data_IF_538958149253
#
_entry.id   IF_538958149253
#
_cell.length_a   1.000
_cell.length_b   1.000
_cell.length_c   1.000
_cell.angle_alpha   90.00
_cell.angle_beta   90.00
_cell.angle_gamma   90.00
#
_symmetry.space_group_name_H-M   'P 1'
#
loop_
_entity.id
_entity.type
_entity.pdbx_description
1 polymer ?
#
# COMPACT_ATOMS: atom_id res chain seq x y z
N UNK A 1 12.76 -13.24 7.38
CA UNK A 1 11.64 -12.48 6.75
C UNK A 1 11.98 -11.15 5.80
N UNK A 2 11.12 -11.35 4.60
CA UNK A 2 11.89 -10.61 3.18
C UNK A 2 11.59 -9.30 3.92
N UNK A 3 12.52 -8.25 3.17
CA UNK A 3 12.82 -7.04 3.38
C UNK A 3 12.89 -5.82 1.79
N UNK A 4 12.31 -4.76 2.40
CA UNK A 4 11.63 -4.03 1.02
C UNK A 4 12.83 -2.86 0.18
N UNK A 5 12.82 -2.15 -0.62
CA UNK A 5 13.99 -1.90 -0.93
C UNK A 5 14.46 -0.43 -0.09
N UNK A 6 13.38 -0.29 0.66
CA UNK A 6 13.71 0.91 1.38
C UNK A 6 13.83 0.59 3.18
N UNK A 7 14.21 -1.05 3.18
CA UNK A 7 14.49 -1.51 4.80
C UNK A 7 15.72 -0.74 5.37
N UNK A 8 16.47 -0.71 4.96
CA UNK A 8 17.76 0.49 5.84
C UNK A 8 17.01 1.28 5.74
N UNK A 9 16.81 2.49 4.96
CA UNK A 9 16.19 3.56 5.57
C UNK A 9 15.46 3.32 6.70
N UNK A 10 14.25 2.89 6.67
CA UNK A 10 13.45 2.44 7.78
C UNK A 10 14.10 2.48 9.44
N UNK A 11 15.69 1.08 9.24
CA UNK A 11 16.18 1.24 10.13
C UNK A 11 17.20 2.34 10.68
N UNK A 12 17.65 3.29 9.69
CA UNK A 12 18.56 4.28 9.89
C UNK A 12 17.65 5.28 10.35
N UNK A 13 16.09 5.30 10.36
CA UNK A 13 15.11 6.40 10.64
C UNK A 13 14.94 5.95 12.27
N UNK A 14 15.21 4.39 12.92
CA UNK A 14 14.95 4.32 14.06
C UNK A 14 13.81 3.60 14.08
N UNK A 15 13.08 3.54 13.12
CA UNK A 15 12.03 2.50 12.88
C UNK A 15 11.77 1.17 13.98
N UNK A 16 10.53 0.97 14.50
CA UNK A 16 10.50 -0.19 15.00
C UNK A 16 10.09 -1.33 13.74
N UNK A 17 10.60 -2.10 13.76
CA UNK A 17 10.16 -2.85 12.64
C UNK A 17 9.99 -4.49 13.13
N UNK A 18 8.58 -4.50 12.33
CA UNK A 18 7.88 -6.18 13.03
C UNK A 18 7.75 -6.35 11.37
N UNK A 19 7.12 -7.76 11.77
CA UNK A 19 6.72 -8.91 10.45
C UNK A 19 5.29 -8.71 10.40
N UNK A 20 5.51 -8.05 8.82
CA UNK A 20 3.87 -7.44 8.14
C UNK A 20 4.22 -8.78 6.90
N UNK A 21 3.36 -9.71 7.02
CA UNK A 21 2.84 -10.53 5.83
C UNK A 21 4.47 -11.05 4.96
N UNK A 22 5.44 -11.76 6.54
CA UNK A 22 6.06 -12.17 5.81
C UNK A 22 7.59 -10.87 5.42
N UNK A 23 6.77 -9.96 5.69
CA UNK A 23 8.42 -8.73 5.62
C UNK A 23 8.45 -7.88 6.77
N UNK A 24 9.30 -7.55 6.77
CA UNK A 24 9.97 -6.72 8.12
C UNK A 24 10.31 -5.40 8.04
N UNK A 25 8.75 -4.99 8.08
CA UNK A 25 8.09 -3.46 8.08
C UNK A 25 8.08 -2.54 9.05
N UNK A 26 8.30 -1.58 8.91
CA UNK A 26 8.28 -0.12 10.75
C UNK A 26 6.57 -0.53 10.39
N UNK A 27 6.59 -0.39 11.78
CA UNK A 27 5.32 -0.23 12.31
C UNK A 27 5.33 1.08 12.94
N UNK A 28 6.43 1.73 13.27
CA UNK A 28 6.34 3.02 13.69
C UNK A 28 8.02 3.85 13.73
N UNK A 29 8.23 5.11 13.46
CA UNK A 29 9.23 5.42 13.83
C UNK A 29 9.15 6.02 15.44
N UNK A 30 8.69 7.10 15.71
CA UNK A 30 8.29 7.46 17.31
C UNK A 30 7.19 7.13 17.79
N UNK A 31 5.98 7.88 16.82
CA UNK A 31 4.19 7.48 17.73
C UNK A 31 3.46 7.27 16.91
N UNK A 32 2.82 5.67 16.83
CA UNK A 32 1.76 5.76 16.34
C UNK A 32 0.59 6.44 15.85
N UNK A 33 0.33 7.57 17.42
CA UNK A 33 -0.79 8.66 17.22
C UNK A 33 -0.26 9.79 16.53
N UNK A 34 0.70 10.15 16.94
CA UNK A 34 1.38 11.66 16.50
C UNK A 34 1.79 11.42 15.19
N UNK A 35 2.55 9.98 14.51
CA UNK A 35 2.23 9.76 12.83
C UNK A 35 1.16 10.05 12.19
N UNK A 36 0.02 9.16 12.95
CA UNK A 36 -1.27 9.24 12.48
C UNK A 36 -1.97 10.98 12.60
N UNK A 37 -1.87 11.70 13.90
CA UNK A 37 -2.25 12.79 13.53
C UNK A 37 -1.21 13.99 12.20
N UNK A 38 -0.25 13.54 12.01
CA UNK A 38 1.02 14.39 10.91
C UNK A 38 0.49 14.07 9.87
N UNK A 39 -0.06 12.82 9.75
CA UNK A 39 -0.73 12.47 8.03
C UNK A 39 -1.81 13.13 7.73
N UNK A 40 -2.51 13.06 9.16
CA UNK A 40 -4.16 13.97 8.99
C UNK A 40 -4.24 15.15 8.93
N UNK A 41 -2.90 15.98 9.98
CA UNK A 41 -2.53 18.05 9.28
C UNK A 41 -1.89 17.72 7.80
N UNK A 42 -0.92 17.31 7.94
CA UNK A 42 0.19 17.49 6.80
C UNK A 42 -0.09 16.54 5.43
N UNK A 43 1.48 15.58 5.40
CA UNK A 43 1.34 15.00 4.28
C UNK A 43 2.40 13.56 4.84
N UNK A 44 2.11 12.45 4.45
CA UNK A 44 2.38 11.23 5.10
C UNK A 44 2.87 10.49 3.81
N UNK A 45 4.53 9.79 4.16
CA UNK A 45 5.03 8.64 2.81
C UNK A 45 4.78 7.24 3.57
N UNK A 46 4.61 6.47 2.82
CA UNK A 46 4.66 5.47 2.93
C UNK A 46 4.84 4.19 2.22
N UNK A 47 6.00 3.27 2.89
CA UNK A 47 6.49 1.96 1.79
C UNK A 47 5.17 1.07 2.04
N UNK A 48 5.12 0.70 0.51
CA UNK A 48 4.13 -0.36 0.02
C UNK A 48 4.33 -1.32 -0.51
N UNK A 49 5.94 -1.35 -0.74
CA UNK A 49 6.58 -1.90 -1.40
C UNK A 49 6.59 -3.86 -1.50
N UNK A 50 5.95 -4.14 -0.28
CA UNK A 50 5.24 -5.48 -0.29
C UNK A 50 3.97 -5.55 -0.69
N UNK A 51 4.13 -4.90 -1.26
CA UNK A 51 2.54 -5.32 -2.56
C UNK A 51 2.37 -5.56 -3.37
N UNK A 52 1.84 -6.36 -4.07
CA UNK A 52 1.68 -7.27 -5.49
C UNK A 52 1.37 -6.06 -6.08
N UNK A 53 1.58 -5.70 -7.68
CA UNK A 53 0.70 -5.32 -8.60
C UNK A 53 0.64 -6.09 -10.01
N UNK A 54 -0.83 -5.87 -10.33
CA UNK A 54 -1.52 -6.58 -11.54
C UNK A 54 -1.66 -5.83 -12.76
N UNK A 55 -1.46 -5.53 -13.47
CA UNK A 55 -2.01 -5.19 -14.87
C UNK A 55 -2.49 -5.79 -15.80
N UNK A 56 -4.21 -5.60 -15.76
CA UNK A 56 -5.17 -6.51 -16.46
C UNK A 56 -5.36 -5.84 -17.70
N UNK A 57 -5.29 -6.34 -19.03
CA UNK A 57 -5.13 -6.08 -20.39
C UNK A 57 -6.35 -6.69 -21.22
N UNK A 58 -6.91 -6.33 -22.06
CA UNK A 58 -7.63 -7.29 -23.28
C UNK A 58 -9.09 -6.67 -23.23
N UNK A 59 -10.05 -6.90 -24.34
CA UNK A 59 -11.13 -6.20 -24.23
C UNK A 59 -12.05 -6.87 -23.34
N UNK A 60 -12.00 -7.96 -22.75
CA UNK A 60 -12.85 -8.41 -21.89
C UNK A 60 -12.21 -8.18 -19.92
N UNK A 61 -11.03 -7.28 -20.12
CA UNK A 61 -10.30 -7.28 -18.70
C UNK A 61 -11.45 -6.42 -17.50
N UNK A 62 -12.07 -5.49 -17.95
CA UNK A 62 -13.51 -4.43 -17.30
C UNK A 62 -14.41 -5.87 -16.68
N UNK A 63 -14.87 -6.40 -17.56
CA UNK A 63 -15.90 -7.52 -17.14
C UNK A 63 -15.29 -8.55 -16.28
N UNK A 64 -13.94 -8.97 -16.97
CA UNK A 64 -13.97 -10.09 -15.75
C UNK A 64 -13.67 -9.54 -14.48
N UNK A 65 -12.98 -8.41 -14.19
CA UNK A 65 -12.34 -7.70 -13.10
C UNK A 65 -13.89 -7.25 -12.14
N UNK A 66 -14.84 -6.97 -12.93
CA UNK A 66 -16.15 -7.09 -12.80
C UNK A 66 -16.65 -7.99 -12.14
N UNK A 67 -16.84 -8.97 -12.34
CA UNK A 67 -17.21 -10.41 -11.90
C UNK A 67 -16.66 -11.15 -11.02
N UNK A 68 -15.24 -10.72 -10.52
CA UNK A 68 -14.00 -11.41 -9.64
C UNK A 68 -14.25 -9.89 -8.44
N UNK A 69 -14.03 -9.20 -8.70
CA UNK A 69 -14.33 -8.15 -7.25
C UNK A 69 -15.69 -8.00 -6.82
N UNK A 70 -16.11 -7.10 -6.07
CA UNK A 70 -16.86 -6.72 -5.28
C UNK A 70 -17.95 -5.60 -6.39
N UNK A 71 -17.40 -4.43 -6.54
CA UNK A 71 -17.29 -2.80 -6.81
C UNK A 71 -17.66 -3.11 -8.34
N UNK A 72 -18.50 -2.33 -8.37
CA UNK A 72 -18.73 -1.86 -10.12
C UNK A 72 -17.50 -1.17 -11.05
N UNK A 73 -16.65 -1.89 -11.51
CA UNK A 73 -15.47 -1.92 -12.32
C UNK A 73 -16.09 -0.80 -13.28
N UNK A 74 -17.20 -1.08 -14.12
CA UNK A 74 -17.48 -0.57 -15.40
C UNK A 74 -17.74 1.02 -15.01
N UNK A 75 -18.01 1.44 -13.78
CA UNK A 75 -18.45 2.76 -13.60
C UNK A 75 -17.39 3.42 -13.12
N UNK A 76 -15.93 2.96 -13.02
CA UNK A 76 -14.88 3.43 -13.34
C UNK A 76 -14.61 4.42 -14.66
N UNK A 77 -14.05 5.35 -14.00
CA UNK A 77 -13.38 6.28 -15.40
C UNK A 77 -11.81 6.58 -15.02
N UNK A 78 -11.51 7.03 -16.10
CA UNK A 78 -10.04 6.90 -16.24
C UNK A 78 -9.30 7.85 -15.07
N UNK A 79 -8.51 7.29 -14.59
CA UNK A 79 -7.55 8.02 -13.32
C UNK A 79 -8.58 7.39 -12.27
N UNK A 80 -9.31 7.01 -12.31
CA UNK A 80 -10.51 6.69 -10.83
C UNK A 80 -10.06 5.34 -10.17
N UNK A 81 -9.70 5.22 -8.99
CA UNK A 81 -9.92 4.22 -7.76
C UNK A 81 -10.97 3.63 -7.35
N UNK A 82 -10.80 2.73 -6.90
CA UNK A 82 -12.37 1.78 -6.01
C UNK A 82 -11.23 0.69 -5.59
N UNK A 83 -11.65 0.02 -3.89
CA UNK A 83 -11.39 -1.15 -3.53
C UNK A 83 -12.28 -1.93 -4.11
#
# INVERSE_FOLDING_TARGET
>A
MKKTPLHEYHKNLGAKLVDFAGFEMPIQYQSIIDEHLFVRKSCGVFDVSHMGEFIVTGKKAAEFLNKITINDVKSLKIWQAQY
#
